data_IF_966728334156
#
_entry.id   IF_966728334156
#
_cell.length_a   1.000
_cell.length_b   1.000
_cell.length_c   1.000
_cell.angle_alpha   90.00
_cell.angle_beta   90.00
_cell.angle_gamma   90.00
#
_symmetry.space_group_name_H-M   'P 1'
#
loop_
_entity.id
_entity.type
_entity.pdbx_description
1 polymer ?
#
# COMPACT_ATOMS: atom_id res chain seq x y z
N UNK A 1 -25.10 20.67 -4.95
CA UNK A 1 -25.38 19.09 -4.82
C UNK A 1 -26.00 18.33 -3.98
N UNK A 2 -24.93 18.31 -2.92
CA UNK A 2 -25.32 17.39 -1.62
C UNK A 2 -26.65 17.59 -0.86
N UNK A 3 -27.33 18.90 -0.93
CA UNK A 3 -28.68 19.15 -0.18
C UNK A 3 -29.99 18.87 -1.32
N UNK A 4 -29.63 18.70 -1.92
CA UNK A 4 -30.73 18.87 -2.93
C UNK A 4 -31.12 17.07 -3.54
N UNK A 5 -29.80 16.31 -3.27
CA UNK A 5 -29.92 14.74 -3.95
C UNK A 5 -31.08 14.39 -2.93
N UNK A 6 -31.52 14.32 -1.88
CA UNK A 6 -32.55 13.90 -1.04
C UNK A 6 -34.16 14.40 -1.49
N UNK A 7 -33.93 15.51 -2.31
CA UNK A 7 -35.09 16.21 -2.55
C UNK A 7 -35.32 15.37 -4.43
N UNK A 8 -34.39 14.99 -4.95
CA UNK A 8 -34.56 13.97 -6.48
C UNK A 8 -33.94 13.22 -6.56
N UNK A 9 -34.23 12.12 -5.48
CA UNK A 9 -33.61 10.83 -5.54
C UNK A 9 -34.57 9.78 -5.68
N UNK A 10 -34.00 8.40 -6.88
CA UNK A 10 -35.10 7.82 -7.24
C UNK A 10 -35.29 7.47 -8.71
N UNK A 11 -34.91 8.32 -9.12
CA UNK A 11 -35.38 8.85 -11.08
C UNK A 11 -34.64 7.96 -11.84
N UNK A 12 -33.52 7.89 -11.47
CA UNK A 12 -32.59 7.28 -12.63
C UNK A 12 -32.12 5.41 -13.05
N UNK A 13 -32.66 5.38 -11.75
CA UNK A 13 -32.65 3.94 -11.51
C UNK A 13 -33.70 3.34 -12.36
N UNK A 14 -35.39 3.63 -12.23
CA UNK A 14 -36.51 3.29 -13.20
C UNK A 14 -36.37 3.65 -14.25
N UNK A 15 -35.48 4.83 -14.62
CA UNK A 15 -35.55 5.48 -16.52
C UNK A 15 -34.49 4.51 -16.99
N UNK A 16 -33.11 3.98 -16.51
CA UNK A 16 -32.42 3.29 -16.87
C UNK A 16 -32.93 1.74 -17.28
N UNK A 17 -33.80 1.11 -15.98
CA UNK A 17 -34.51 -0.23 -16.11
C UNK A 17 -35.57 -0.20 -16.98
N UNK A 18 -36.14 0.73 -17.53
CA UNK A 18 -36.83 0.86 -18.18
C UNK A 18 -36.30 1.32 -19.52
N UNK A 19 -35.27 2.05 -20.01
CA UNK A 19 -34.44 1.85 -21.31
C UNK A 19 -34.03 0.47 -21.88
N UNK A 20 -33.46 -0.24 -20.64
CA UNK A 20 -33.23 -1.60 -20.52
C UNK A 20 -34.11 -2.54 -21.15
N UNK A 21 -35.22 -2.54 -20.80
CA UNK A 21 -36.32 -3.27 -21.02
C UNK A 21 -36.94 -2.91 -22.64
N UNK A 22 -36.43 -1.86 -23.05
CA UNK A 22 -36.96 -1.28 -24.75
C UNK A 22 -35.75 -1.79 -25.31
N UNK A 23 -34.48 -2.10 -25.20
CA UNK A 23 -33.14 -2.07 -25.55
C UNK A 23 -33.65 -3.59 -26.47
N UNK A 24 -33.02 -3.93 -27.80
CA UNK A 24 -32.51 -5.46 -28.10
C UNK A 24 -31.73 -6.10 -27.14
N UNK A 25 -31.68 -6.83 -26.22
CA UNK A 25 -30.77 -7.85 -25.86
C UNK A 25 -29.73 -7.90 -26.56
N UNK A 26 -29.44 -8.58 -27.71
CA UNK A 26 -28.81 -8.89 -28.60
C UNK A 26 -27.91 -7.79 -28.79
N UNK A 27 -28.01 -6.42 -29.01
CA UNK A 27 -27.65 -5.39 -29.24
C UNK A 27 -26.68 -5.39 -27.89
N UNK A 28 -26.76 -5.55 -26.64
CA UNK A 28 -26.76 -4.87 -25.46
C UNK A 28 -25.39 -5.88 -25.35
N UNK A 29 -25.63 -6.91 -25.39
CA UNK A 29 -24.62 -8.53 -25.47
C UNK A 29 -23.20 -8.20 -26.21
N UNK A 30 -23.88 -7.87 -27.72
CA UNK A 30 -22.70 -6.71 -28.96
C UNK A 30 -21.91 -6.22 -28.64
N UNK A 31 -22.87 -4.52 -27.92
CA UNK A 31 -21.62 -3.33 -27.05
C UNK A 31 -20.88 -4.14 -25.54
N UNK A 32 -21.54 -4.89 -25.45
CA UNK A 32 -20.57 -5.72 -24.02
C UNK A 32 -19.50 -6.14 -24.88
N UNK A 33 -19.37 -7.06 -25.91
CA UNK A 33 -18.36 -7.63 -26.47
C UNK A 33 -17.54 -7.10 -26.87
N UNK A 34 -17.28 -5.76 -27.96
CA UNK A 34 -16.83 -5.12 -28.29
C UNK A 34 -15.85 -4.03 -27.10
N UNK A 35 -16.72 -3.38 -25.88
CA UNK A 35 -16.45 -3.01 -24.85
C UNK A 35 -15.51 -4.25 -24.24
N UNK A 36 -15.84 -4.89 -23.65
CA UNK A 36 -14.30 -6.12 -23.10
C UNK A 36 -13.10 -6.27 -24.15
N UNK A 37 -13.29 -6.26 -25.39
CA UNK A 37 -12.24 -6.20 -26.66
C UNK A 37 -11.51 -4.80 -26.01
N UNK A 38 -11.73 -4.15 -26.17
CA UNK A 38 -11.41 -3.07 -26.02
C UNK A 38 -10.63 -2.37 -24.60
N UNK A 39 -11.40 -2.98 -23.52
CA UNK A 39 -10.86 -3.05 -22.28
C UNK A 39 -9.59 -3.81 -22.36
N UNK A 40 -9.71 -5.07 -22.60
CA UNK A 40 -8.74 -6.29 -22.73
C UNK A 40 -7.79 -5.77 -23.41
N UNK A 41 -7.86 -4.85 -24.46
CA UNK A 41 -6.50 -4.41 -25.35
C UNK A 41 -5.55 -3.54 -24.50
N UNK A 42 -6.27 -2.49 -23.45
CA UNK A 42 -5.60 -1.27 -22.49
C UNK A 42 -4.72 -2.19 -21.50
N UNK A 43 -5.50 -3.73 -20.89
CA UNK A 43 -5.13 -4.36 -20.08
C UNK A 43 -3.81 -4.99 -20.62
N UNK A 44 -3.46 -4.80 -21.86
CA UNK A 44 -1.92 -5.93 -22.26
C UNK A 44 -2.15 -7.12 -21.71
N UNK A 45 -3.81 -7.87 -21.92
CA UNK A 45 -3.95 -9.25 -21.49
C UNK A 45 -3.89 -9.72 -20.29
N UNK A 46 -3.29 -8.73 -19.13
CA UNK A 46 -3.04 -8.81 -17.34
C UNK A 46 -5.02 -9.18 -17.05
N UNK A 47 -5.29 -10.39 -16.28
CA UNK A 47 -5.83 -10.77 -15.04
C UNK A 47 -7.59 -9.92 -15.83
N UNK A 48 -8.01 -11.55 -16.78
CA UNK A 48 -9.62 -11.77 -17.11
C UNK A 48 -10.59 -11.30 -16.19
N UNK A 49 -10.77 -11.29 -14.87
CA UNK A 49 -11.73 -11.82 -13.74
C UNK A 49 -11.81 -10.23 -13.57
N UNK A 50 -10.68 -8.79 -13.77
CA UNK A 50 -10.92 -7.80 -13.27
C UNK A 50 -11.47 -7.01 -14.94
N UNK A 51 -11.27 -7.41 -15.57
CA UNK A 51 -11.87 -7.36 -17.14
C UNK A 51 -13.28 -7.06 -17.48
N UNK A 52 -14.00 -8.23 -17.44
CA UNK A 52 -15.28 -8.48 -17.02
C UNK A 52 -16.08 -7.22 -16.75
N UNK A 53 -15.58 -7.08 -14.85
CA UNK A 53 -16.45 -6.38 -14.14
C UNK A 53 -15.80 -4.41 -14.73
N UNK A 54 -14.69 -4.47 -15.17
CA UNK A 54 -14.59 -2.82 -15.95
C UNK A 54 -15.22 -2.78 -17.30
N UNK A 55 -15.40 -3.59 -17.97
CA UNK A 55 -16.29 -3.31 -18.77
C UNK A 55 -17.60 -3.49 -18.44
N UNK A 56 -18.09 -4.12 -17.97
CA UNK A 56 -19.49 -3.96 -17.39
C UNK A 56 -19.61 -2.32 -16.81
N UNK A 57 -18.99 -2.19 -15.88
CA UNK A 57 -19.12 -0.52 -15.05
C UNK A 57 -18.86 0.77 -16.68
N UNK A 58 -17.72 0.03 -17.21
CA UNK A 58 -17.74 1.14 -18.62
C UNK A 58 -18.71 1.64 -19.26
N UNK A 59 -19.34 0.28 -19.90
CA UNK A 59 -21.02 0.32 -20.81
C UNK A 59 -21.78 0.68 -19.99
N UNK A 60 -21.96 0.52 -18.21
CA UNK A 60 -23.12 1.24 -18.22
C UNK A 60 -22.46 2.74 -17.87
N UNK A 61 -21.70 3.35 -17.56
CA UNK A 61 -21.21 5.04 -18.02
C UNK A 61 -21.72 5.23 -19.10
N UNK A 62 -20.94 4.74 -20.13
CA UNK A 62 -21.90 5.02 -21.65
C UNK A 62 -23.35 5.10 -22.04
N UNK A 63 -23.86 4.39 -21.11
CA UNK A 63 -25.45 3.87 -21.36
C UNK A 63 -25.94 4.90 -20.57
N UNK A 64 -25.74 5.44 -19.38
CA UNK A 64 -25.86 6.72 -18.36
C UNK A 64 -25.81 7.78 -19.19
N UNK A 65 -24.56 8.07 -19.21
CA UNK A 65 -24.36 9.24 -20.30
C UNK A 65 -25.67 9.14 -21.41
N UNK A 66 -25.68 8.36 -22.04
CA UNK A 66 -26.39 8.21 -23.66
C UNK A 66 -27.96 8.49 -23.15
N UNK A 67 -28.49 7.72 -21.99
CA UNK A 67 -30.06 7.98 -21.71
C UNK A 67 -30.25 8.62 -20.71
N UNK A 68 -29.36 9.43 -19.62
CA UNK A 68 -29.71 10.23 -18.62
C UNK A 68 -29.06 11.67 -18.43
N UNK A 69 -27.66 11.54 -19.36
CA UNK A 69 -27.29 13.15 -19.16
C UNK A 69 -27.70 13.87 -20.55
N UNK A 70 -27.27 13.08 -21.70
CA UNK A 70 -27.39 13.54 -22.59
C UNK A 70 -28.34 12.74 -23.82
N UNK A 71 -29.45 12.41 -23.19
CA UNK A 71 -30.51 11.83 -23.81
C UNK A 71 -30.34 12.43 -25.65
N UNK A 72 -30.34 11.12 -26.39
CA UNK A 72 -30.65 11.61 -28.14
C UNK A 72 -32.07 12.29 -27.74
N UNK A 73 -32.09 13.29 -28.75
CA UNK A 73 -33.50 14.11 -28.95
C UNK A 73 -34.37 13.73 -29.87
N UNK A 74 -33.52 12.55 -30.64
CA UNK A 74 -34.59 12.27 -32.10
C UNK A 74 -34.92 10.61 -31.27
N UNK A 75 -34.21 10.26 -30.21
CA UNK A 75 -35.10 9.26 -29.42
C UNK A 75 -36.72 8.71 -29.60
N UNK A 76 -37.13 7.96 -30.19
CA UNK A 76 -38.71 7.07 -30.60
C UNK A 76 -38.67 6.61 -29.32
N UNK A 77 -39.56 6.70 -28.41
CA UNK A 77 -40.12 5.59 -27.85
C UNK A 77 -41.04 4.83 -28.78
N UNK A 78 -40.56 3.67 -28.48
CA UNK A 78 -41.36 2.55 -29.26
C UNK A 78 -42.01 1.48 -27.93
N UNK A 79 -43.86 2.09 -27.90
CA UNK A 79 -43.64 1.54 -26.84
C UNK A 79 -44.41 -0.35 -27.51
N UNK A 80 -43.78 -1.65 -26.67
CA UNK A 80 -44.06 -2.37 -27.29
C UNK A 80 -43.02 -3.57 -28.28
N UNK A 81 -42.11 -1.96 -28.58
CA UNK A 81 -40.97 -2.68 -29.31
C UNK A 81 -39.33 -2.50 -29.05
N UNK A 82 -38.58 -3.42 -29.16
CA UNK A 82 -37.30 -3.56 -28.85
C UNK A 82 -36.24 -3.20 -29.78
N UNK A 83 -35.34 -1.89 -29.38
CA UNK A 83 -34.95 -1.17 -30.46
C UNK A 83 -33.43 -1.70 -30.28
N UNK A 84 -32.65 -1.38 -31.28
CA UNK A 84 -31.24 -2.11 -30.98
C UNK A 84 -30.46 -0.50 -30.20
N UNK A 85 -29.11 -0.97 -29.54
CA UNK A 85 -28.74 -0.05 -28.53
C UNK A 85 -27.91 1.03 -29.47
N UNK A 86 -28.03 2.48 -29.05
CA UNK A 86 -27.23 3.35 -28.94
C UNK A 86 -26.53 3.92 -28.17
N UNK A 87 -25.24 4.38 -28.65
CA UNK A 87 -24.56 5.26 -27.47
C UNK A 87 -23.61 6.28 -28.64
N UNK A 88 -23.89 7.23 -27.79
CA UNK A 88 -23.11 8.29 -28.42
C UNK A 88 -21.43 8.42 -28.80
N UNK A 89 -20.71 8.46 -29.72
CA UNK A 89 -19.13 8.11 -29.59
C UNK A 89 -18.33 8.42 -28.82
N UNK A 90 -19.05 9.84 -28.50
CA UNK A 90 -18.40 10.85 -27.19
C UNK A 90 -18.64 10.02 -25.56
N UNK A 91 -20.04 9.42 -25.70
CA UNK A 91 -20.14 8.78 -24.35
C UNK A 91 -19.31 7.37 -24.55
N UNK A 92 -19.11 6.74 -25.31
CA UNK A 92 -17.97 5.61 -25.41
C UNK A 92 -16.63 5.93 -25.24
N UNK A 93 -16.17 6.94 -25.71
CA UNK A 93 -14.75 7.25 -25.94
C UNK A 93 -14.84 7.57 -24.03
N UNK A 94 -15.43 8.31 -23.53
CA UNK A 94 -15.59 8.64 -22.05
C UNK A 94 -15.40 7.59 -21.10
N UNK A 95 -16.21 6.21 -21.30
CA UNK A 95 -16.37 4.74 -20.88
C UNK A 95 -15.04 4.50 -20.95
N UNK A 96 -14.48 4.46 -22.44
CA UNK A 96 -13.05 3.82 -22.62
C UNK A 96 -11.84 4.43 -21.57
N UNK A 97 -11.65 5.79 -21.33
CA UNK A 97 -10.61 6.38 -20.66
C UNK A 97 -11.04 6.45 -19.15
N UNK A 98 -12.29 6.35 -18.47
CA UNK A 98 -12.71 6.18 -17.25
C UNK A 98 -12.11 4.32 -17.09
N UNK A 99 -11.81 3.54 -17.93
CA UNK A 99 -11.64 2.16 -18.00
C UNK A 99 -10.32 1.81 -17.72
N UNK A 100 -9.44 3.13 -18.97
CA UNK A 100 -8.14 3.26 -18.53
C UNK A 100 -7.27 3.13 -17.26
N UNK A 101 -7.86 4.30 -16.66
CA UNK A 101 -7.99 4.89 -15.56
C UNK A 101 -7.74 3.59 -13.89
N UNK A 102 -8.92 3.48 -14.29
CA UNK A 102 -9.38 2.24 -13.19
C UNK A 102 -8.03 1.01 -13.63
N UNK A 103 -7.78 0.65 -14.80
CA UNK A 103 -6.92 -0.30 -14.81
C UNK A 103 -5.41 0.35 -14.78
N UNK A 104 -5.12 1.64 -14.57
CA UNK A 104 -3.93 1.92 -14.17
C UNK A 104 -3.29 2.02 -12.88
N UNK A 105 -4.77 2.26 -12.05
CA UNK A 105 -4.99 2.84 -10.29
C UNK A 105 -4.60 1.55 -9.81
N UNK A 106 -5.56 0.44 -10.36
CA UNK A 106 -5.48 -1.35 -9.92
C UNK A 106 -3.91 -1.93 -9.87
N UNK A 107 -3.17 -1.78 -11.05
CA UNK A 107 -2.00 -1.87 -11.60
C UNK A 107 -1.24 -1.14 -10.48
N UNK A 108 -1.26 0.31 -10.03
CA UNK A 108 0.07 0.88 -9.30
C UNK A 108 -0.34 0.00 -7.62
N UNK A 109 -1.40 0.14 -7.23
CA UNK A 109 -2.17 0.06 -5.96
C UNK A 109 -1.86 -1.73 -5.45
N UNK A 110 -1.79 -2.21 -6.34
CA UNK A 110 -1.90 -3.74 -6.02
C UNK A 110 0.04 -3.92 -5.88
N UNK A 111 0.72 -3.68 -6.49
CA UNK A 111 2.20 -3.85 -6.66
C UNK A 111 3.00 -2.66 -5.55
N UNK A 112 2.40 -2.14 -4.88
CA UNK A 112 2.74 -1.41 -4.30
C UNK A 112 2.55 -2.06 -2.68
N UNK A 113 1.02 -2.50 -2.34
CA UNK A 113 0.70 -3.20 -1.13
C UNK A 113 1.29 -4.46 -1.18
N UNK A 114 1.98 -5.02 -1.88
CA UNK A 114 2.71 -6.25 -1.60
C UNK A 114 4.13 -6.12 -1.62
N UNK A 115 4.37 -5.04 -1.81
CA UNK A 115 6.22 -5.01 -1.84
C UNK A 115 6.37 -3.93 -0.52
N UNK A 116 5.43 -2.77 0.08
CA UNK A 116 5.14 -2.42 1.19
C UNK A 116 5.39 -3.60 2.55
N UNK A 117 4.75 -4.47 2.15
CA UNK A 117 4.32 -5.91 2.83
C UNK A 117 5.50 -6.76 2.85
N UNK A 118 6.43 -6.81 2.04
CA UNK A 118 7.24 -7.28 1.83
C UNK A 118 8.53 -6.57 2.80
N UNK A 119 8.88 -5.37 2.35
CA UNK A 119 9.60 -4.17 2.88
C UNK A 119 9.17 -4.55 4.80
N UNK A 120 8.33 -4.70 5.04
CA UNK A 120 8.01 -4.71 6.30
C UNK A 120 8.46 -6.26 7.07
N UNK A 121 7.94 -7.03 6.49
CA UNK A 121 8.42 -8.50 6.51
C UNK A 121 9.98 -8.10 6.98
N UNK A 122 10.69 -8.23 5.86
CA UNK A 122 12.22 -7.81 5.92
C UNK A 122 12.88 -7.33 7.46
N UNK A 123 11.74 -5.90 7.53
CA UNK A 123 12.43 -5.64 9.02
C UNK A 123 11.99 -6.51 10.15
N UNK A 124 10.91 -6.68 10.08
CA UNK A 124 10.73 -7.81 11.16
C UNK A 124 11.49 -8.76 11.52
N UNK A 125 11.86 -9.24 10.12
CA UNK A 125 12.61 -10.42 10.35
C UNK A 125 13.99 -10.21 10.56
N UNK A 126 14.47 -9.16 10.09
CA UNK A 126 15.92 -8.52 10.87
C UNK A 126 16.31 -8.69 12.17
N UNK A 127 14.97 -7.94 12.93
CA UNK A 127 14.84 -7.40 14.04
C UNK A 127 14.55 -8.49 15.12
N UNK A 128 13.78 -9.57 14.41
CA UNK A 128 13.63 -10.73 15.21
C UNK A 128 14.93 -12.06 15.35
N UNK A 129 15.72 -11.47 14.69
CA UNK A 129 16.62 -12.71 14.46
C UNK A 129 18.07 -11.81 14.57
N UNK A 130 17.82 -10.86 15.49
CA UNK A 130 19.01 -9.55 15.23
C UNK A 130 20.77 -10.60 16.31
N UNK A 131 19.96 -11.64 17.01
CA UNK A 131 21.35 -12.42 17.17
C UNK A 131 22.19 -12.95 16.37
N UNK A 132 21.89 -13.34 15.30
CA UNK A 132 22.22 -14.12 14.12
C UNK A 132 22.81 -13.46 13.05
N UNK A 133 23.09 -11.64 12.99
CA UNK A 133 24.15 -10.66 12.74
C UNK A 133 25.01 -10.67 13.56
N UNK A 134 25.91 -10.41 12.64
CA UNK A 134 27.59 -10.11 13.23
C UNK A 134 28.40 -11.65 13.35
N UNK A 135 29.77 -10.95 13.61
CA UNK A 135 30.88 -12.23 14.06
C UNK A 135 30.53 -13.46 14.96
N UNK A 136 30.14 -12.77 15.97
CA UNK A 136 29.50 -14.08 16.76
C UNK A 136 28.24 -14.29 17.02
N UNK A 137 27.32 -14.46 16.15
CA UNK A 137 26.13 -15.03 15.82
C UNK A 137 26.33 -16.73 16.14
N UNK A 138 25.18 -17.39 16.69
CA UNK A 138 25.54 -18.65 17.28
C UNK A 138 24.34 -19.29 16.38
N UNK A 139 24.88 -20.04 15.54
CA UNK A 139 24.39 -21.11 14.84
C UNK A 139 24.24 -20.54 13.51
N UNK A 140 23.15 -20.36 12.78
CA UNK A 140 23.00 -19.69 11.51
C UNK A 140 23.27 -18.15 11.30
N UNK A 141 24.57 -17.61 10.87
CA UNK A 141 24.73 -16.39 10.39
C UNK A 141 23.87 -15.66 9.06
N UNK A 142 23.35 -15.01 9.50
CA UNK A 142 22.30 -14.30 7.92
C UNK A 142 22.66 -13.04 7.63
N UNK A 143 23.97 -12.28 8.07
CA UNK A 143 25.09 -11.22 7.61
C UNK A 143 25.34 -10.94 8.75
N UNK A 144 25.29 -9.44 8.76
CA UNK A 144 26.12 -8.21 9.97
C UNK A 144 25.46 -7.37 10.02
N UNK A 145 25.41 -6.61 10.88
CA UNK A 145 25.09 -5.03 11.15
C UNK A 145 26.04 -3.70 10.85
N UNK A 146 25.90 -2.99 10.39
CA UNK A 146 26.94 -1.79 10.56
C UNK A 146 26.60 -1.23 11.64
N UNK A 147 28.11 -0.74 12.02
CA UNK A 147 28.79 -0.10 13.51
C UNK A 147 27.22 0.67 14.10
N UNK A 148 26.54 1.52 13.35
CA UNK A 148 25.89 2.33 13.69
C UNK A 148 23.81 1.62 13.64
N UNK A 149 24.06 0.29 13.40
CA UNK A 149 22.57 -0.38 13.54
C UNK A 149 21.80 0.26 12.22
N UNK A 150 22.30 1.21 11.58
CA UNK A 150 21.49 1.58 10.58
C UNK A 150 20.87 0.77 9.22
N UNK A 151 22.19 -0.03 9.11
CA UNK A 151 22.15 -0.70 7.54
C UNK A 151 22.36 -2.19 8.35
N UNK A 152 21.89 -3.07 7.36
CA UNK A 152 21.85 -4.87 7.56
C UNK A 152 22.57 -5.34 6.39
N UNK A 153 23.64 -6.25 6.47
CA UNK A 153 24.18 -6.95 5.51
C UNK A 153 23.67 -7.96 5.44
N UNK A 154 23.06 -8.53 4.42
CA UNK A 154 22.57 -9.73 4.89
C UNK A 154 22.76 -10.93 3.54
N UNK A 155 22.88 -11.59 3.70
CA UNK A 155 23.45 -12.88 2.83
C UNK A 155 22.02 -13.11 1.55
N UNK A 156 22.06 -12.45 0.36
CA UNK A 156 21.28 -12.49 -0.91
C UNK A 156 20.80 -14.11 -0.86
N UNK A 157 21.28 -15.38 -0.40
CA UNK A 157 20.54 -16.60 -0.59
C UNK A 157 19.42 -16.73 0.45
N UNK A 158 20.06 -16.24 1.41
CA UNK A 158 19.34 -16.24 3.29
C UNK A 158 17.93 -15.39 3.08
N UNK A 159 18.54 -14.19 2.35
CA UNK A 159 17.06 -13.34 2.16
C UNK A 159 16.47 -14.00 0.99
N UNK A 160 17.00 -14.13 0.23
CA UNK A 160 15.72 -14.50 -1.07
C UNK A 160 15.05 -16.25 -0.74
N UNK A 161 15.42 -16.93 0.25
CA UNK A 161 14.81 -17.68 0.44
C UNK A 161 13.82 -17.59 1.86
N UNK A 162 13.78 -16.63 2.88
CA UNK A 162 13.39 -15.86 3.50
C UNK A 162 11.72 -15.30 2.70
N UNK A 163 12.24 -14.51 1.48
CA UNK A 163 11.36 -13.94 0.90
C UNK A 163 10.09 -15.34 0.19
N UNK A 164 11.02 -15.78 -0.16
CA UNK A 164 10.23 -17.30 -1.01
C UNK A 164 9.50 -18.33 0.01
N UNK A 165 10.06 -18.31 1.33
CA UNK A 165 9.15 -19.12 2.19
C UNK A 165 7.26 -17.86 2.86
N UNK A 166 8.07 -16.75 2.55
CA UNK A 166 7.13 -15.87 3.21
C UNK A 166 5.71 -15.46 2.03
N UNK A 167 6.41 -16.07 0.83
CA UNK A 167 5.39 -16.09 -0.21
C UNK A 167 5.58 -15.10 -1.26
N UNK A 168 6.64 -14.17 -0.70
CA UNK A 168 7.07 -13.12 -1.43
C UNK A 168 8.17 -13.34 -3.04
N UNK A 169 8.12 -13.10 -3.90
CA UNK A 169 8.54 -12.60 -5.07
C UNK A 169 10.13 -12.13 -5.33
N UNK A 170 10.95 -12.97 -4.61
CA UNK A 170 12.58 -11.69 -4.05
C UNK A 170 12.83 -10.93 -5.33
N UNK A 171 12.84 -11.46 -7.03
CA UNK A 171 13.44 -10.46 -7.91
C UNK A 171 12.20 -9.46 -7.97
N UNK A 172 11.07 -9.22 -7.83
CA UNK A 172 10.21 -8.10 -7.57
C UNK A 172 9.86 -6.97 -6.54
N UNK A 173 10.41 -8.07 -5.24
CA UNK A 173 10.99 -7.05 -3.83
C UNK A 173 12.35 -6.71 -4.06
N UNK A 174 13.10 -7.07 -4.62
CA UNK A 174 14.75 -6.27 -4.43
C UNK A 174 14.52 -5.06 -5.52
N UNK A 175 13.50 -5.38 -6.60
CA UNK A 175 13.72 -4.34 -7.54
C UNK A 175 12.84 -3.51 -7.52
N UNK A 176 12.20 -3.58 -6.55
CA UNK A 176 11.06 -2.37 -5.63
C UNK A 176 11.96 -1.71 -5.10
N UNK A 177 12.21 -2.84 -3.89
CA UNK A 177 13.32 -2.16 -2.69
C UNK A 177 14.78 -0.99 -3.43
N UNK A 178 15.04 -1.74 -4.40
CA UNK A 178 16.22 -0.93 -5.01
C UNK A 178 16.02 0.33 -5.92
N UNK A 179 14.13 0.49 -6.31
CA UNK A 179 14.04 1.49 -7.09
C UNK A 179 13.66 2.80 -5.90
N UNK A 180 13.01 2.43 -4.96
CA UNK A 180 12.92 3.23 -3.72
C UNK A 180 14.29 3.58 -3.06
N UNK A 181 15.48 3.16 -3.19
CA UNK A 181 16.97 3.51 -2.63
C UNK A 181 16.87 2.48 -1.38
N UNK A 182 16.04 1.50 -0.74
CA UNK A 182 16.37 1.04 0.18
C UNK A 182 17.13 -0.20 0.36
N UNK A 183 17.25 -0.32 -0.80
CA UNK A 183 18.58 -1.39 -1.03
C UNK A 183 19.85 -0.80 -2.18
N UNK A 184 20.72 -0.86 -2.15
CA UNK A 184 21.84 -0.73 -2.56
C UNK A 184 21.99 -1.64 -3.91
N UNK A 185 22.13 -0.57 -4.85
CA UNK A 185 21.98 -1.36 -6.36
C UNK A 185 22.90 -0.78 -7.29
N UNK A 186 23.85 -1.64 -8.10
CA UNK A 186 24.26 -0.85 -8.85
C UNK A 186 24.50 -1.59 -10.50
N UNK A 187 24.15 -0.51 -11.55
CA UNK A 187 24.04 -1.01 -12.72
C UNK A 187 25.23 -2.09 -13.24
N UNK A 188 24.26 -2.74 -14.28
CA UNK A 188 25.36 -3.49 -14.95
C UNK A 188 25.61 -3.26 -16.28
N UNK A 189 26.99 -3.49 -16.78
CA UNK A 189 27.36 -3.21 -18.45
C UNK A 189 26.33 -3.85 -19.27
N UNK A 190 25.67 -4.91 -19.21
CA UNK A 190 24.97 -4.89 -20.57
C UNK A 190 23.52 -4.98 -20.17
N UNK A 191 23.03 -4.57 -19.24
CA UNK A 191 21.54 -3.48 -18.47
C UNK A 191 21.46 -4.44 -17.33
N UNK A 192 20.38 -4.04 -16.70
CA UNK A 192 19.84 -4.33 -15.06
C UNK A 192 21.04 -3.89 -13.90
N UNK A 193 20.34 -3.82 -12.96
CA UNK A 193 21.17 -3.97 -11.64
C UNK A 193 21.41 -5.04 -11.04
N UNK A 194 22.45 -4.91 -10.51
CA UNK A 194 22.80 -6.42 -9.46
C UNK A 194 23.00 -5.38 -7.87
N UNK A 195 21.75 -6.25 -7.34
CA UNK A 195 20.95 -6.08 -6.16
C UNK A 195 22.22 -6.38 -4.71
N UNK A 196 22.96 -6.41 -4.90
CA UNK A 196 24.61 -7.05 -3.81
C UNK A 196 25.56 -6.07 -4.26
N UNK A 197 26.13 -6.02 -2.86
CA UNK A 197 27.45 -5.22 -2.49
C UNK A 197 28.49 -6.55 -1.84
N UNK A 198 29.91 -5.90 -2.11
CA UNK A 198 30.87 -6.80 -1.93
C UNK A 198 31.32 -6.28 -0.44
N UNK A 199 31.32 -6.92 0.32
CA UNK A 199 32.03 -6.53 1.66
C UNK A 199 33.28 -7.81 2.51
N UNK A 200 34.06 -7.07 3.11
CA UNK A 200 35.09 -7.70 4.09
C UNK A 200 34.15 -8.27 5.07
N UNK A 201 34.33 -9.35 5.55
CA UNK A 201 33.33 -10.44 6.63
C UNK A 201 34.01 -11.73 7.29
N UNK A 202 34.25 -11.88 8.10
CA UNK A 202 34.40 -13.36 8.34
C UNK A 202 36.08 -13.99 7.94
N UNK A 203 36.50 -12.45 7.83
CA UNK A 203 38.19 -12.82 7.38
C UNK A 203 38.40 -13.14 5.85
N UNK A 204 37.47 -12.87 4.77
CA UNK A 204 37.21 -13.25 3.80
C UNK A 204 35.90 -11.90 2.72
N UNK A 205 35.96 -11.62 1.42
CA UNK A 205 35.53 -11.04 0.84
C UNK A 205 33.87 -11.90 0.73
N UNK A 206 33.16 -11.62 0.67
CA UNK A 206 31.77 -11.63 1.03
C UNK A 206 30.71 -11.13 -0.31
N UNK A 207 29.45 -11.20 -0.49
CA UNK A 207 28.44 -10.95 -0.96
C UNK A 207 27.09 -10.48 -0.40
N UNK A 208 26.91 -9.27 0.18
CA UNK A 208 25.35 -8.99 0.94
C UNK A 208 24.58 -7.63 0.16
N UNK A 209 23.12 -7.94 0.50
CA UNK A 209 22.36 -7.28 -0.04
C UNK A 209 22.43 -5.95 0.97
N UNK A 210 22.80 -5.06 0.51
CA UNK A 210 22.68 -3.74 1.84
C UNK A 210 21.30 -3.21 1.95
N UNK A 211 20.65 -3.27 2.85
CA UNK A 211 19.34 -3.16 3.41
C UNK A 211 19.31 -1.78 4.51
N UNK A 212 18.77 -0.71 4.28
CA UNK A 212 18.77 0.98 4.48
C UNK A 212 17.48 0.18 6.54
N UNK A 213 17.68 -0.43 7.34
CA UNK A 213 17.09 -0.61 8.16
C UNK A 213 16.73 0.72 9.16
N UNK A 214 17.67 1.81 9.08
CA UNK A 214 17.65 2.65 10.00
C UNK A 214 16.34 3.76 9.24
N UNK A 215 16.28 3.64 8.05
CA UNK A 215 14.87 4.05 7.30
C UNK A 215 13.26 3.79 7.74
N UNK A 216 13.24 2.46 9.16
CA UNK A 216 12.29 2.27 9.53
C UNK A 216 12.00 1.50 10.86
N UNK A 217 13.55 1.45 11.48
CA UNK A 217 13.28 1.33 12.69
C UNK A 217 14.69 2.09 13.16
N UNK A 218 14.37 2.85 14.29
CA UNK A 218 15.82 3.74 14.49
C UNK A 218 16.07 2.95 15.90
N UNK A 219 17.08 2.42 15.93
CA UNK A 219 17.90 2.14 16.81
C UNK A 219 17.81 3.43 17.70
N UNK A 220 17.20 3.26 19.11
CA UNK A 220 17.41 3.52 20.14
C UNK A 220 18.36 3.32 21.24
N UNK A 221 19.76 4.17 21.72
CA UNK A 221 20.42 3.97 22.36
C UNK A 221 19.67 3.78 23.84
N UNK A 222 19.97 2.20 24.52
CA UNK A 222 19.17 1.98 25.75
C UNK A 222 19.76 2.74 26.53
N UNK A 223 21.03 3.36 26.88
CA UNK A 223 22.42 4.10 27.43
C UNK A 223 21.57 5.50 27.96
N UNK A 224 21.18 6.16 26.18
CA UNK A 224 20.59 7.32 26.10
C UNK A 224 19.48 7.53 26.75
N UNK A 225 19.26 7.95 28.20
CA UNK A 225 17.85 7.60 28.77
C UNK A 225 16.98 9.12 28.26
N UNK A 226 17.51 10.13 27.77
CA UNK A 226 16.42 10.96 26.88
C UNK A 226 15.87 10.30 26.02
N UNK A 227 16.79 9.91 25.22
CA UNK A 227 16.04 9.31 23.70
C UNK A 227 15.15 8.20 24.21
N UNK A 228 15.35 7.36 24.61
CA UNK A 228 14.88 6.39 25.48
C UNK A 228 13.32 6.48 25.96
N UNK A 229 13.53 7.78 26.58
CA UNK A 229 11.77 8.13 27.21
C UNK A 229 10.96 8.82 26.22
N UNK A 230 11.77 9.60 25.18
CA UNK A 230 11.11 10.14 24.29
C UNK A 230 10.71 9.53 23.15
N UNK A 231 11.25 8.37 22.60
CA UNK A 231 11.09 7.18 21.81
C UNK A 231 9.75 5.97 22.31
N UNK A 232 9.90 6.10 23.94
CA UNK A 232 8.71 5.29 24.84
C UNK A 232 7.68 5.65 24.64
N UNK A 233 7.30 7.18 23.89
CA UNK A 233 6.32 8.20 24.29
C UNK A 233 6.34 8.42 25.79
N UNK A 234 6.98 7.97 26.82
CA UNK A 234 6.68 8.35 28.34
C UNK A 234 7.44 10.01 28.44
N UNK A 235 6.61 10.92 27.84
CA UNK A 235 6.66 12.09 28.90
C UNK A 235 6.74 11.69 29.57
N UNK A 236 7.39 12.26 30.91
CA UNK A 236 7.46 12.57 32.48
C UNK A 236 6.52 13.55 32.18
N UNK A 237 4.75 12.95 32.57
CA UNK A 237 3.69 13.53 32.99
C UNK A 237 3.17 12.49 33.95
N UNK A 238 4.35 12.17 34.93
CA UNK A 238 3.64 11.84 36.34
C UNK A 238 2.66 13.13 36.66
N UNK A 239 1.58 12.97 36.44
CA UNK A 239 0.84 14.16 36.99
C UNK A 239 0.54 14.40 38.45
N UNK A 240 1.74 14.52 38.38
CA UNK A 240 2.32 15.23 40.20
C UNK A 240 2.83 16.74 39.86
N UNK A 241 1.63 17.28 40.38
CA UNK A 241 2.22 18.66 40.47
C UNK A 241 3.37 19.07 41.90
N UNK A 242 4.18 19.17 41.40
CA UNK A 242 4.92 19.68 42.15
C UNK A 242 4.44 21.19 42.74
N UNK A 243 3.89 21.14 44.42
CA UNK A 243 3.38 21.55 45.37
C UNK A 243 3.92 23.35 45.30
N UNK A 244 3.57 24.11 44.96
CA UNK A 244 4.42 25.41 45.37
C UNK A 244 5.18 26.16 46.72
N UNK A 245 6.30 25.97 46.88
CA UNK A 245 6.58 26.13 48.67
C UNK A 245 5.95 26.99 49.41
N UNK A 246 5.13 28.10 48.78
CA UNK A 246 4.24 29.06 49.34
C UNK A 246 3.22 28.05 49.96
N UNK A 247 3.16 26.45 49.46
CA UNK A 247 2.01 26.04 50.23
C UNK A 247 2.21 24.86 50.74
N UNK A 248 3.47 24.73 51.45
CA UNK A 248 4.29 23.39 51.87
C UNK A 248 3.53 23.67 53.51
N UNK A 249 3.50 25.20 54.17
CA UNK A 249 3.32 25.51 55.47
C UNK A 249 2.04 25.17 55.79
N UNK A 250 0.84 24.75 54.91
CA UNK A 250 -0.54 24.89 54.83
C UNK A 250 -1.01 23.54 54.79
N UNK A 251 0.44 22.34 54.71
CA UNK A 251 -0.38 20.89 54.62
C UNK A 251 -0.08 20.22 56.16
N UNK A 252 -1.73 19.66 56.48
CA UNK A 252 -1.24 19.11 58.11
C UNK A 252 -0.66 17.88 58.41
N UNK A 253 0.27 17.38 57.15
CA UNK A 253 1.01 15.97 57.38
C UNK A 253 2.66 16.24 57.32
N UNK A 254 2.42 17.79 57.19
CA UNK A 254 4.34 17.64 56.86
C UNK A 254 4.81 17.61 58.32
N UNK A 255 4.51 17.86 59.29
CA UNK A 255 5.14 17.89 61.09
C UNK A 255 4.23 16.81 61.56
N UNK A 256 5.25 15.38 61.41
CA UNK A 256 5.43 14.52 62.30
C UNK A 256 7.22 13.57 62.14
N UNK A 257 7.74 14.43 63.49
CA UNK A 257 9.28 14.98 63.43
C UNK A 257 9.79 13.37 63.15
N UNK A 258 11.17 12.89 63.42
CA UNK A 258 12.11 11.89 63.36
C UNK A 258 11.54 10.40 63.73
N UNK A 259 10.44 9.83 63.21
CA UNK A 259 10.30 8.81 63.82
C UNK A 259 11.79 7.77 63.97
N UNK A 260 12.70 8.11 64.83
CA UNK A 260 13.97 7.05 65.22
C UNK A 260 13.35 5.85 65.12
N UNK A 261 13.49 4.87 64.10
CA UNK A 261 13.36 3.32 64.38
C UNK A 261 14.69 2.65 65.17
N UNK A 262 14.48 1.52 65.66
CA UNK A 262 15.57 1.20 66.60
C UNK A 262 16.10 0.12 66.15
N UNK A 263 17.55 0.53 65.91
CA UNK A 263 18.67 0.24 66.38
C UNK A 263 20.16 0.49 65.13
#
# INVERSE_FOLDING_TARGET
MHQQAPQHCGWAGPEFIRRILQTDEQSVRDEYAKMTEEVYKLANGTNGAHIAGISAVALADALVESWIFNPDPEAIDAPGAKLPLKIAPEAWERAIKMAETIIREQQAAGTGDVNEHATQFIVDWILSNRAQFGDKAIGTCLGTLSQDGKKAYIFPSLLNQALTKAGYSPRKTLKYLADQGIIASTPKTGGGKVYSVTKWFDNRTCRFTEFDIGRFAKQVDALDEDEAAAAAGVADDDGFQTIPKELESEIPFFEQGSLDLPY
#
